data_IF_712417931059
#
_entry.id   IF_712417931059
#
_cell.length_a   1.000
_cell.length_b   1.000
_cell.length_c   1.000
_cell.angle_alpha   90.00
_cell.angle_beta   90.00
_cell.angle_gamma   90.00
#
_symmetry.space_group_name_H-M   'P 1'
#
loop_
_entity.id
_entity.type
_entity.pdbx_description
1 polymer ?
#
# COMPACT_ATOMS: atom_id res chain seq x y z
N UNK A 1 -29.30 -8.72 25.18
CA UNK A 1 -28.37 -7.56 24.71
C UNK A 1 -27.27 -8.16 23.80
N UNK A 2 -27.74 -7.75 22.08
CA UNK A 2 -26.32 -8.16 21.63
C UNK A 2 -25.12 -7.13 21.43
N UNK A 3 -24.20 -8.25 21.73
CA UNK A 3 -23.00 -7.03 22.06
C UNK A 3 -22.39 -6.58 20.79
N UNK A 4 -22.36 -5.20 20.69
CA UNK A 4 -21.62 -4.95 19.32
C UNK A 4 -20.24 -5.53 19.77
N UNK A 5 -19.62 -6.39 18.06
CA UNK A 5 -18.24 -6.34 18.15
C UNK A 5 -17.34 -5.73 17.74
N UNK A 6 -16.90 -4.66 18.78
CA UNK A 6 -16.19 -3.53 18.55
C UNK A 6 -14.81 -4.03 17.55
N UNK A 7 -14.92 -3.45 16.30
CA UNK A 7 -13.45 -4.13 15.61
C UNK A 7 -12.59 -3.23 16.35
N UNK A 8 -11.11 -3.71 16.41
CA UNK A 8 -9.95 -3.43 16.94
C UNK A 8 -9.87 -2.10 15.75
N UNK A 9 -8.90 -1.44 16.22
CA UNK A 9 -8.35 -0.64 15.20
C UNK A 9 -7.43 -1.20 13.90
N UNK A 10 -6.38 -2.14 13.71
CA UNK A 10 -6.41 -2.50 12.66
C UNK A 10 -7.63 -3.04 12.00
N UNK A 11 -8.18 -4.08 12.84
CA UNK A 11 -9.30 -4.45 12.21
C UNK A 11 -10.28 -3.53 11.37
N UNK A 12 -9.79 -2.14 11.83
CA UNK A 12 -11.47 -1.54 11.16
C UNK A 12 -10.18 -0.62 10.11
N UNK A 13 -8.73 -0.46 10.27
CA UNK A 13 -8.10 -0.13 9.21
C UNK A 13 -7.96 -0.89 8.29
N UNK A 14 -7.67 -2.85 8.44
CA UNK A 14 -7.73 -3.39 7.64
C UNK A 14 -9.36 -3.60 6.46
N UNK A 15 -10.09 -3.57 6.98
CA UNK A 15 -11.33 -3.37 6.42
C UNK A 15 -11.53 -2.45 5.65
N UNK A 16 -11.24 -1.27 6.00
CA UNK A 16 -11.31 -0.10 5.42
C UNK A 16 -10.73 -0.11 4.18
N UNK A 17 -9.54 -0.12 4.42
CA UNK A 17 -8.25 -0.76 2.80
C UNK A 17 -8.73 -1.35 1.50
N UNK A 18 -9.50 -2.48 2.53
CA UNK A 18 -10.02 -3.57 1.45
C UNK A 18 -11.23 -2.72 0.49
N UNK A 19 -11.95 -2.10 1.33
CA UNK A 19 -13.17 -1.21 0.77
C UNK A 19 -12.67 -0.23 -0.43
N UNK A 20 -11.42 0.60 0.01
CA UNK A 20 -10.79 1.18 -1.24
C UNK A 20 -10.36 0.82 -2.51
N UNK A 21 -9.26 -0.46 -2.05
CA UNK A 21 -8.66 -0.98 -2.97
C UNK A 21 -9.97 -1.57 -4.05
N UNK A 22 -10.94 -2.15 -3.30
CA UNK A 22 -12.18 -2.84 -3.93
C UNK A 22 -12.99 -1.59 -4.87
N UNK A 23 -13.35 -0.12 -4.22
CA UNK A 23 -13.90 0.73 -4.87
C UNK A 23 -13.01 1.94 -6.03
N UNK A 24 -11.51 1.74 -5.91
CA UNK A 24 -10.94 2.61 -6.17
C UNK A 24 -9.36 1.98 -7.23
N UNK A 25 -9.25 0.54 -7.04
CA UNK A 25 -8.08 -0.08 -6.99
C UNK A 25 -6.79 0.38 -6.20
N UNK A 26 -5.73 -0.63 -6.10
CA UNK A 26 -4.78 -0.48 -5.23
C UNK A 26 -3.86 1.31 -4.91
N UNK A 27 -3.92 1.39 -6.76
CA UNK A 27 -3.19 2.96 -7.04
C UNK A 27 -4.25 4.29 -6.15
N UNK A 28 -5.35 4.24 -6.36
CA UNK A 28 -5.95 5.32 -6.22
C UNK A 28 -6.72 5.06 -4.75
N UNK A 29 -6.35 3.69 -4.06
CA UNK A 29 -6.73 3.80 -2.44
C UNK A 29 -5.29 4.34 -1.87
N UNK A 30 -4.22 4.08 -2.23
CA UNK A 30 -3.13 4.35 -1.66
C UNK A 30 -3.01 5.91 -2.07
N UNK A 31 -3.34 6.66 -3.06
CA UNK A 31 -3.61 8.22 -3.29
C UNK A 31 -4.61 9.26 -2.53
N UNK A 32 -5.70 7.96 -2.06
CA UNK A 32 -6.44 8.39 -0.72
C UNK A 32 -5.82 8.72 0.28
N UNK A 33 -5.35 7.56 1.18
CA UNK A 33 -4.63 7.50 2.19
C UNK A 33 -3.66 8.63 2.19
N UNK A 34 -3.16 8.84 1.08
CA UNK A 34 -1.93 10.07 1.21
C UNK A 34 -2.14 11.14 1.04
N UNK A 35 -4.15 11.87 1.05
CA UNK A 35 -4.24 12.86 1.03
C UNK A 35 -5.20 13.20 2.79
N UNK A 36 -5.10 11.97 3.69
CA UNK A 36 -5.74 12.72 4.74
C UNK A 36 -5.03 11.73 5.76
N UNK A 37 -3.63 11.30 5.37
CA UNK A 37 -2.25 11.29 6.19
C UNK A 37 -1.49 12.34 6.25
N UNK A 38 -1.65 13.02 7.83
CA UNK A 38 -0.86 14.19 7.80
C UNK A 38 0.90 13.89 7.40
N UNK A 39 0.94 13.84 6.06
CA UNK A 39 2.47 13.41 5.15
C UNK A 39 3.51 14.24 6.15
N UNK A 40 4.95 14.27 6.03
CA UNK A 40 5.78 14.68 6.16
C UNK A 40 7.04 13.93 5.15
N UNK A 41 6.67 15.00 4.38
CA UNK A 41 7.95 15.17 3.09
C UNK A 41 7.16 15.21 1.99
N UNK A 42 7.68 14.94 0.42
CA UNK A 42 7.27 15.15 -0.93
C UNK A 42 7.36 13.72 -2.02
N UNK A 43 6.31 12.60 -1.49
CA UNK A 43 6.49 11.36 -1.74
C UNK A 43 6.90 11.46 -3.55
N UNK A 44 6.31 12.45 -3.92
CA UNK A 44 6.53 12.49 -5.81
C UNK A 44 8.30 12.77 -5.76
N UNK A 45 8.58 13.15 -5.05
CA UNK A 45 10.22 13.88 -4.68
C UNK A 45 10.66 12.66 -4.50
N UNK A 46 11.06 11.91 -3.52
CA UNK A 46 11.30 10.91 -3.10
C UNK A 46 11.06 9.69 -3.94
N UNK A 47 10.19 9.50 -4.38
CA UNK A 47 9.58 8.21 -5.13
C UNK A 47 10.83 8.71 -6.51
N UNK A 48 10.33 10.16 -7.38
CA UNK A 48 11.43 9.77 -8.49
C UNK A 48 12.91 9.28 -8.21
N UNK A 49 13.48 10.25 -6.55
CA UNK A 49 14.73 9.89 -6.41
C UNK A 49 14.94 8.11 -5.65
N UNK A 50 14.07 7.65 -5.33
CA UNK A 50 14.23 6.47 -5.39
C UNK A 50 14.13 5.41 -6.14
N UNK A 51 13.38 5.60 -7.25
CA UNK A 51 13.15 4.99 -8.65
C UNK A 51 13.99 5.37 -9.53
N UNK A 52 15.15 6.73 -9.94
CA UNK A 52 15.82 7.03 -10.73
C UNK A 52 16.45 6.10 -11.57
N UNK A 53 17.13 5.42 -10.97
CA UNK A 53 17.91 3.92 -11.98
C UNK A 53 17.27 2.99 -11.65
N UNK A 54 15.84 3.05 -11.27
CA UNK A 54 15.43 1.29 -11.36
C UNK A 54 14.80 0.75 -12.30
N UNK A 55 15.37 0.17 -13.62
CA UNK A 55 14.77 -0.81 -14.45
C UNK A 55 13.06 -1.57 -14.19
N UNK A 56 12.70 -1.77 -14.75
CA UNK A 56 11.68 -2.70 -15.19
C UNK A 56 12.01 -4.12 -14.62
N UNK A 57 13.24 -4.42 -15.97
CA UNK A 57 14.21 -5.51 -15.77
C UNK A 57 14.40 -6.32 -14.12
N UNK A 58 15.26 -4.87 -13.32
CA UNK A 58 15.83 -4.90 -11.83
C UNK A 58 14.74 -5.38 -10.95
N UNK A 59 13.57 -4.70 -11.49
CA UNK A 59 12.13 -4.82 -10.33
C UNK A 59 12.09 -6.79 -10.96
N UNK A 60 11.84 -6.83 -12.35
CA UNK A 60 11.39 -8.44 -12.42
C UNK A 60 12.10 -9.43 -11.74
N UNK A 61 13.53 -8.96 -12.13
CA UNK A 61 14.71 -9.61 -11.25
C UNK A 61 14.35 -9.67 -9.88
N UNK A 62 14.33 -8.55 -9.16
CA UNK A 62 13.65 -8.92 -7.41
C UNK A 62 12.48 -10.00 -7.08
N UNK A 63 11.78 -9.34 -7.89
CA UNK A 63 10.37 -10.86 -7.79
C UNK A 63 10.23 -11.88 -8.33
N UNK A 64 11.55 -12.58 -9.34
CA UNK A 64 11.78 -13.74 -9.59
C UNK A 64 12.86 -14.38 -8.49
N UNK A 65 13.70 -13.15 -7.42
CA UNK A 65 14.32 -13.91 -6.66
C UNK A 65 13.18 -14.30 -5.27
N UNK A 66 12.23 -13.79 -4.97
CA UNK A 66 11.53 -13.61 -3.57
C UNK A 66 10.80 -14.65 -4.16
N UNK A 67 10.26 -15.55 -5.42
CA UNK A 67 9.80 -16.86 -5.39
C UNK A 67 10.47 -17.94 -5.39
N UNK A 68 11.41 -17.54 -5.40
CA UNK A 68 12.61 -19.07 -5.35
C UNK A 68 13.20 -18.93 -4.08
N UNK A 69 12.96 -18.43 -3.00
CA UNK A 69 13.11 -18.67 -1.71
C UNK A 69 11.42 -18.84 -0.66
N UNK A 70 10.99 -19.48 -1.46
CA UNK A 70 9.31 -19.56 -0.72
C UNK A 70 9.22 -21.27 -1.57
N UNK A 71 10.67 -22.15 -2.46
CA UNK A 71 10.01 -23.02 -2.41
C UNK A 71 11.20 -23.96 -1.99
#
# INVERSE_FOLDING_TARGET
>A
MKRARYKTPEQIVTEGFAVLVKGLGSDGALEFLHQYEAGQGDYTKERRQLLRNVTLADLKKRLLRTTRRRG
#
